data_IF_754192126063
#
_entry.id   IF_754192126063
#
_cell.length_a   1.000
_cell.length_b   1.000
_cell.length_c   1.000
_cell.angle_alpha   90.00
_cell.angle_beta   90.00
_cell.angle_gamma   90.00
#
_symmetry.space_group_name_H-M   'P 1'
#
loop_
_entity.id
_entity.type
_entity.pdbx_description
1 polymer ?
#
# COMPACT_ATOMS: atom_id res chain seq x y z
N UNK A 1 -1.73 8.03 9.56
CA UNK A 1 -2.84 7.68 8.36
C UNK A 1 -4.25 6.83 9.21
N UNK A 2 -5.62 7.56 8.29
CA UNK A 2 -6.75 6.61 9.02
C UNK A 2 -7.09 5.21 8.28
N UNK A 3 -7.48 4.19 9.10
CA UNK A 3 -8.08 2.56 8.36
C UNK A 3 -8.24 2.83 7.05
N UNK A 4 -9.38 3.56 6.90
CA UNK A 4 -10.09 3.59 5.26
C UNK A 4 -9.05 4.36 4.19
N UNK A 5 -8.30 4.85 4.53
CA UNK A 5 -7.16 5.39 3.95
C UNK A 5 -6.22 4.43 3.59
N UNK A 6 -5.63 3.77 4.17
CA UNK A 6 -4.45 2.99 4.50
C UNK A 6 -5.44 1.69 3.49
N UNK A 7 -6.69 1.32 3.76
CA UNK A 7 -7.13 0.08 2.69
C UNK A 7 -7.47 0.47 1.59
N UNK A 8 -8.00 1.91 1.03
CA UNK A 8 -8.00 2.26 -0.14
C UNK A 8 -6.99 2.21 -0.92
N UNK A 9 -6.26 2.91 -0.29
CA UNK A 9 -4.36 2.49 -1.00
C UNK A 9 -4.08 0.96 -1.09
N UNK A 10 -4.37 0.33 -0.45
CA UNK A 10 -4.31 -1.45 -0.19
C UNK A 10 -4.92 -1.90 -1.69
N UNK A 11 -6.17 -1.65 -1.51
CA UNK A 11 -6.96 -2.27 -2.89
C UNK A 11 -6.71 -1.84 -4.05
N UNK A 12 -6.27 -0.10 -4.39
CA UNK A 12 -5.78 0.09 -5.57
C UNK A 12 -4.43 -0.23 -6.27
N UNK A 13 -3.76 -0.82 -4.56
CA UNK A 13 -2.66 -1.54 -5.51
C UNK A 13 -2.44 -3.10 -6.04
N UNK A 14 -3.08 -3.54 -5.22
CA UNK A 14 -3.45 -5.36 -5.13
C UNK A 14 -4.63 -5.31 -6.40
N UNK A 15 -5.15 -4.34 -7.09
CA UNK A 15 -6.24 -4.57 -8.12
C UNK A 15 -5.64 -3.42 -9.23
N UNK A 16 -4.24 -3.09 -9.39
CA UNK A 16 -4.05 -2.24 -10.54
C UNK A 16 -3.92 -3.14 -11.77
N UNK A 17 -3.43 -4.04 -11.87
CA UNK A 17 -3.34 -5.13 -12.86
C UNK A 17 -4.74 -6.04 -13.44
N UNK A 18 -5.63 -5.95 -12.25
CA UNK A 18 -7.27 -6.91 -12.18
C UNK A 18 -6.81 -8.63 -11.73
N UNK A 19 -5.25 -8.45 -11.16
CA UNK A 19 -5.07 -9.65 -11.05
C UNK A 19 -4.43 -9.88 -9.51
N UNK A 20 -5.24 -10.46 -8.68
CA UNK A 20 -4.74 -10.47 -7.22
C UNK A 20 -3.73 -11.21 -7.36
N UNK A 21 -3.11 -11.80 -6.46
CA UNK A 21 -2.26 -12.19 -5.74
C UNK A 21 -2.39 -12.88 -4.27
N UNK A 22 -2.33 -13.75 -3.90
CA UNK A 22 -2.43 -14.24 -2.15
C UNK A 22 -1.54 -13.74 -1.72
N UNK A 23 -0.47 -13.96 -1.84
CA UNK A 23 0.88 -13.38 -1.47
C UNK A 23 1.02 -11.70 -1.14
N UNK A 24 0.41 -10.94 -2.04
CA UNK A 24 0.08 -9.42 -1.79
C UNK A 24 -1.28 -9.44 -0.67
N UNK A 25 -2.15 -10.24 -0.53
CA UNK A 25 -3.31 -9.87 0.24
C UNK A 25 -2.68 -10.38 1.75
N UNK A 26 -1.90 -10.90 1.57
CA UNK A 26 -1.29 -12.04 2.74
C UNK A 26 -0.07 -10.59 3.41
N UNK A 27 0.45 -9.86 2.46
CA UNK A 27 1.22 -9.18 3.44
C UNK A 27 0.32 -7.74 3.29
N UNK A 28 -0.45 -6.98 2.86
CA UNK A 28 -1.52 -6.36 3.22
C UNK A 28 -2.26 -6.34 4.26
N UNK A 29 -2.70 -7.92 4.73
CA UNK A 29 -3.61 -8.08 6.44
C UNK A 29 -2.27 -7.93 7.17
N UNK A 30 -1.12 -8.07 6.91
CA UNK A 30 -0.46 -8.37 7.91
C UNK A 30 0.40 -6.83 8.05
N UNK A 31 0.51 -6.19 6.94
CA UNK A 31 0.90 -4.41 6.92
C UNK A 31 -0.06 -3.94 8.20
N UNK A 32 -1.83 -4.15 7.66
CA UNK A 32 -2.56 -3.37 8.40
C UNK A 32 -2.74 -3.86 9.63
N UNK A 33 -2.55 -4.84 10.21
CA UNK A 33 -2.01 -5.26 11.55
C UNK A 33 -0.93 -4.58 12.06
N UNK A 34 0.19 -4.46 11.64
CA UNK A 34 1.35 -3.70 12.06
C UNK A 34 0.75 -1.91 12.40
N UNK A 35 0.07 -1.31 11.35
CA UNK A 35 -0.05 -0.45 11.50
C UNK A 35 -1.91 -0.09 12.72
N UNK A 36 -2.04 -1.16 13.96
CA UNK A 36 -2.90 -1.08 14.22
C UNK A 36 -4.16 -1.12 14.25
N UNK A 37 -4.52 -1.26 12.81
CA UNK A 37 -6.01 -1.81 12.24
C UNK A 37 -6.68 -3.24 12.31
N UNK A 38 -7.76 -3.42 12.77
CA UNK A 38 -8.58 -4.85 12.37
C UNK A 38 -8.43 -5.17 11.19
N UNK A 39 -7.34 -6.55 11.06
CA UNK A 39 -7.37 -6.99 10.09
C UNK A 39 -8.76 -8.01 9.07
N UNK A 40 -9.57 -8.07 10.23
CA UNK A 40 -10.55 -8.94 9.75
C UNK A 40 -12.10 -8.02 9.07
N UNK A 41 -11.41 -6.82 8.91
CA UNK A 41 -12.62 -5.54 8.06
C UNK A 41 -11.56 -5.95 6.71
N UNK A 42 -10.42 -6.36 6.26
CA UNK A 42 -9.81 -5.50 4.95
C UNK A 42 -10.74 -6.27 3.74
N UNK A 43 -10.62 -7.67 3.95
CA UNK A 43 -11.61 -8.16 2.62
C UNK A 43 -12.86 -7.75 2.64
N UNK A 44 -13.56 -7.49 3.34
CA UNK A 44 -15.21 -6.69 3.87
C UNK A 44 -15.21 -5.17 2.54
N UNK A 45 -13.96 -4.23 3.57
CA UNK A 45 -13.46 -3.43 2.60
C UNK A 45 -13.28 -3.22 1.11
N UNK A 46 -12.43 -4.44 0.87
CA UNK A 46 -12.34 -4.48 -0.70
C UNK A 46 -13.56 -4.60 -1.28
N UNK A 47 -14.00 -5.56 -0.99
CA UNK A 47 -15.11 -6.07 -1.75
C UNK A 47 -16.68 -4.72 -1.70
N UNK A 48 -16.28 -3.90 -0.71
CA UNK A 48 -17.28 -2.64 -0.55
C UNK A 48 -16.42 -1.78 -2.10
N UNK A 49 -15.48 -1.56 -2.01
CA UNK A 49 -14.76 -0.98 -2.94
C UNK A 49 -14.64 -1.01 -4.31
N UNK A 50 -14.71 -2.24 -4.77
CA UNK A 50 -15.04 -3.16 -6.10
C UNK A 50 -16.24 -2.21 -6.90
N UNK A 51 -16.96 -1.84 -5.88
CA UNK A 51 -18.39 -0.88 -6.54
C UNK A 51 -18.37 0.52 -6.85
N UNK A 52 -16.62 0.95 -6.01
CA UNK A 52 -16.45 2.56 -6.99
C UNK A 52 -15.74 2.40 -8.05
N UNK A 53 -15.78 3.77 -8.54
CA UNK A 53 -15.16 3.97 -9.51
C UNK A 53 -13.62 3.77 -8.97
N UNK A 54 -12.51 3.60 -10.05
CA UNK A 54 -11.11 3.44 -9.48
C UNK A 54 -10.49 4.75 -9.17
N UNK A 55 -10.49 5.67 -10.51
CA UNK A 55 -10.04 7.08 -10.82
C UNK A 55 -10.26 7.94 -9.42
N UNK A 56 -11.88 7.57 -9.50
CA UNK A 56 -12.12 8.86 -8.39
C UNK A 56 -11.65 8.02 -7.30
N UNK A 57 -11.90 7.23 -6.76
CA UNK A 57 -11.05 6.34 -5.43
C UNK A 57 -9.65 7.18 -5.49
N UNK A 58 -8.73 6.77 -6.61
CA UNK A 58 -7.23 7.21 -6.56
C UNK A 58 -7.18 8.93 -6.43
N UNK A 59 -7.94 9.26 -6.87
CA UNK A 59 -7.94 10.96 -6.71
C UNK A 59 -8.15 11.48 -4.84
N UNK A 60 -9.25 10.87 -4.80
CA UNK A 60 -9.93 11.12 -3.13
C UNK A 60 -8.71 11.01 -2.50
N UNK A 61 -8.44 9.12 -2.47
CA UNK A 61 -7.19 8.97 -1.67
C UNK A 61 -5.99 9.48 -1.83
N UNK A 62 -5.23 10.07 -3.18
CA UNK A 62 -4.31 11.04 -2.89
C UNK A 62 -4.53 12.59 -2.55
N UNK A 63 -5.84 13.34 -2.48
CA UNK A 63 -5.95 14.35 -1.47
C UNK A 63 -5.75 14.18 -0.48
N UNK A 64 -6.38 13.35 0.05
CA UNK A 64 -6.40 12.65 2.11
C UNK A 64 -4.68 12.83 2.19
N UNK A 65 -4.14 11.60 1.31
CA UNK A 65 -2.90 11.47 1.34
C UNK A 65 -1.51 12.88 1.31
N UNK A 66 -1.38 13.71 0.49
CA UNK A 66 -1.35 14.75 1.13
C UNK A 66 -1.72 15.94 2.00
N UNK A 67 -2.31 15.85 2.58
CA UNK A 67 -2.68 16.29 3.82
C UNK A 67 -2.43 15.48 5.68
N UNK A 68 -1.35 14.71 4.99
CA UNK A 68 -0.68 13.78 6.20
C UNK A 68 0.53 14.46 6.25
N UNK A 69 1.36 14.54 7.32
CA UNK A 69 2.94 14.66 7.68
C UNK A 69 3.52 13.97 6.80
N UNK A 70 5.17 14.72 6.23
CA UNK A 70 5.46 14.16 5.16
C UNK A 70 6.30 12.13 5.58
N UNK A 71 6.67 12.27 6.38
CA UNK A 71 7.01 10.94 7.50
C UNK A 71 5.75 9.67 7.00
N UNK A 72 4.43 10.38 7.15
CA UNK A 72 2.92 9.00 6.68
C UNK A 72 3.02 9.17 5.37
N UNK A 73 3.33 9.89 5.23
CA UNK A 73 3.35 9.91 2.99
C UNK A 73 4.03 8.96 2.68
N UNK A 74 5.76 9.27 3.10
CA UNK A 74 6.79 8.20 2.71
C UNK A 74 6.29 6.37 3.26
N UNK A 75 5.71 6.60 4.79
CA UNK A 75 5.20 5.18 5.01
C UNK A 75 4.13 4.58 4.03
N UNK A 76 3.30 5.61 3.73
CA UNK A 76 2.16 4.67 3.02
C UNK A 76 2.78 4.54 1.78
N UNK A 77 3.80 5.21 1.41
CA UNK A 77 4.50 4.38 -0.42
C UNK A 77 5.10 3.60 -0.35
N UNK A 78 5.90 3.34 1.16
CA UNK A 78 6.68 1.92 1.13
C UNK A 78 5.89 1.18 1.79
N UNK A 79 4.89 0.97 2.13
CA UNK A 79 3.81 -0.12 2.28
C UNK A 79 3.26 -0.29 1.12
N UNK A 80 2.89 0.33 -0.03
CA UNK A 80 2.65 -0.51 -1.39
C UNK A 80 3.76 -0.90 -1.84
N UNK A 81 4.65 -0.44 -1.81
CA UNK A 81 5.84 -0.68 -2.52
C UNK A 81 5.82 -2.39 -2.21
N UNK A 82 5.82 -2.51 -0.90
CA UNK A 82 6.25 -4.02 -0.60
C UNK A 82 5.01 -4.87 -0.59
N UNK A 83 3.73 -4.71 -0.94
CA UNK A 83 2.65 -5.15 -1.51
C UNK A 83 2.97 -5.57 -2.59
N UNK A 84 3.48 -4.79 -3.56
CA UNK A 84 3.04 -4.90 -5.19
C UNK A 84 4.37 -5.58 -5.69
N UNK A 85 5.15 -5.78 -4.40
CA UNK A 85 6.65 -6.39 -4.59
C UNK A 85 6.42 -7.88 -4.03
N UNK A 86 5.38 -8.48 -3.36
CA UNK A 86 5.13 -9.67 -2.61
C UNK A 86 5.63 -10.70 -3.39
N UNK A 87 5.85 -10.91 -4.36
CA UNK A 87 6.23 -11.96 -5.57
C UNK A 87 7.43 -12.08 -5.79
N UNK A 88 8.13 -10.57 -5.67
CA UNK A 88 9.65 -10.48 -6.11
C UNK A 88 9.67 -9.66 -7.22
N UNK A 89 8.79 -9.22 -8.03
CA UNK A 89 9.08 -8.62 -8.88
C UNK A 89 7.21 -8.12 -9.17
N UNK A 90 7.54 -6.78 -9.12
CA UNK A 90 5.99 -5.36 -9.42
C UNK A 90 6.25 -5.78 -10.60
N UNK A 91 4.54 -5.38 -11.21
CA UNK A 91 4.13 -5.46 -12.34
C UNK A 91 4.55 -4.05 -13.02
N UNK A 92 4.19 -3.92 -14.51
CA UNK A 92 4.01 -2.25 -14.54
C UNK A 92 2.82 -1.41 -14.06
N UNK A 93 1.82 -1.78 -14.27
CA UNK A 93 0.66 -1.16 -13.60
C UNK A 93 0.97 -0.90 -12.29
N UNK A 94 1.40 -1.93 -11.31
CA UNK A 94 2.01 -1.60 -10.13
C UNK A 94 2.74 0.31 -10.07
N UNK A 95 4.11 -0.36 -10.83
CA UNK A 95 5.07 0.61 -10.64
C UNK A 95 4.28 1.85 -11.21
N UNK A 96 3.37 1.91 -12.47
CA UNK A 96 2.95 3.33 -13.42
C UNK A 96 1.90 3.85 -11.95
N UNK A 97 1.62 3.06 -11.18
CA UNK A 97 0.31 3.39 -9.90
C UNK A 97 1.52 4.13 -8.84
N UNK A 98 2.43 3.69 -8.75
CA UNK A 98 3.62 3.92 -7.72
C UNK A 98 3.65 5.48 -7.81
N UNK A 99 4.77 5.18 -8.92
CA UNK A 99 5.72 6.33 -9.93
C UNK A 99 4.32 7.60 -9.48
N UNK A 100 3.41 7.55 -10.18
CA UNK A 100 1.97 8.67 -9.81
C UNK A 100 2.28 9.47 -9.35
N UNK A 101 1.59 8.81 -7.84
CA UNK A 101 1.85 8.93 -6.24
C UNK A 101 3.34 9.38 -5.64
N UNK A 102 4.39 9.04 -5.62
CA UNK A 102 5.01 9.17 -4.90
C UNK A 102 6.06 10.61 -5.54
N UNK A 103 6.13 10.60 -7.07
CA UNK A 103 6.99 11.09 -7.83
C UNK A 103 5.69 12.84 -8.19
N UNK A 104 4.93 12.21 -8.48
CA UNK A 104 4.14 13.37 -9.50
C UNK A 104 3.41 14.17 -8.21
N UNK A 105 2.99 13.74 -7.46
CA UNK A 105 1.52 13.72 -6.49
C UNK A 105 2.47 14.57 -5.30
N UNK A 106 2.95 13.59 -4.41
CA UNK A 106 3.88 13.79 -3.60
C UNK A 106 5.15 14.30 -3.00
N UNK A 107 5.98 14.01 -4.67
CA UNK A 107 7.26 14.84 -4.69
C UNK A 107 8.29 14.49 -3.44
N UNK A 108 8.24 13.09 -3.54
CA UNK A 108 8.91 12.24 -1.91
C UNK A 108 10.02 11.52 -2.74
N UNK A 109 11.22 11.89 -2.01
CA UNK A 109 12.82 11.47 -2.12
C UNK A 109 12.73 9.93 -2.47
N UNK A 110 12.94 9.34 -3.54
CA UNK A 110 13.18 7.59 -3.28
C UNK A 110 13.73 7.21 -2.36
N UNK A 111 14.94 7.48 -1.82
CA UNK A 111 15.72 7.43 -0.59
C UNK A 111 14.98 7.11 0.46
N UNK A 112 14.03 8.05 1.12
CA UNK A 112 13.36 8.16 1.79
C UNK A 112 12.28 7.39 2.31
N UNK A 113 11.97 6.57 0.60
CA UNK A 113 10.57 5.69 0.34
C UNK A 113 11.53 3.99 1.03
N UNK A 114 12.88 4.23 0.26
CA UNK A 114 13.76 3.19 0.00
C UNK A 114 13.74 2.58 1.97
N UNK A 115 14.18 3.96 2.63
CA UNK A 115 14.58 3.70 4.11
C UNK A 115 13.40 2.88 4.98
N UNK A 116 11.98 3.60 4.56
CA UNK A 116 11.33 3.05 5.21
C UNK A 116 10.88 1.80 5.14
N UNK A 117 10.87 1.89 3.62
CA UNK A 117 10.43 0.22 2.96
C UNK A 117 11.07 -0.95 3.55
N UNK A 118 12.68 -0.57 3.80
CA UNK A 118 13.70 -1.72 4.88
C UNK A 118 13.48 -1.85 6.60
N UNK A 119 13.05 -0.49 6.68
CA UNK A 119 12.91 -0.37 8.55
C UNK A 119 11.20 -1.28 8.57
N UNK A 120 10.32 -1.46 7.76
CA UNK A 120 9.05 -2.30 8.09
C UNK A 120 9.17 -3.60 7.37
N UNK A 121 10.09 -3.78 6.51
CA UNK A 121 10.52 -4.95 5.99
C UNK A 121 11.31 -5.99 7.49
N UNK A 122 12.18 -5.24 7.92
CA UNK A 122 12.81 -5.59 8.97
C UNK A 122 12.14 -5.84 10.66
N UNK A 123 11.09 -5.13 10.80
CA UNK A 123 9.90 -5.04 11.77
C UNK A 123 8.82 -6.23 11.21
N UNK A 124 8.64 -6.62 10.16
CA UNK A 124 8.30 -7.44 9.79
C UNK A 124 8.51 -9.17 9.29
N UNK A 125 9.60 -8.85 9.50
CA UNK A 125 10.55 -10.41 9.74
C UNK A 125 11.09 -10.03 11.11
N UNK A 126 11.08 -9.42 11.96
CA UNK A 126 10.81 -9.87 13.54
C UNK A 126 9.91 -10.44 14.05
N UNK A 127 8.64 -9.85 13.56
CA UNK A 127 7.11 -10.32 13.71
C UNK A 127 6.84 -11.63 13.22
N UNK A 128 7.91 -12.07 12.74
CA UNK A 128 7.34 -13.72 11.55
C UNK A 128 5.94 -13.28 10.35
N UNK A 129 6.02 -11.92 10.25
CA UNK A 129 4.84 -11.34 9.25
C UNK A 129 5.16 -11.53 8.02
N UNK A 130 6.72 -11.73 7.74
CA UNK A 130 6.87 -11.89 6.42
C UNK A 130 7.68 -13.30 5.69
N UNK A 131 6.94 -13.39 4.36
CA UNK A 131 6.86 -14.99 3.51
C UNK A 131 8.16 -14.86 3.15
N UNK A 132 9.37 -14.99 3.12
CA UNK A 132 10.54 -14.94 2.10
C UNK A 132 10.01 -16.13 0.73
N UNK A 133 10.50 -15.35 -0.15
CA UNK A 133 9.80 -15.24 -1.71
C UNK A 133 10.07 -17.31 -2.25
#
# INVERSE_FOLDING_TARGET
MTQQLFNQLLFLIVHANNVVHEREIFLAKNLSSLHGFESTSLLDEFNALEKVDRYQLLENSVVELKKLPKEEQVNAIAVLCIVANADGCMDKEEWQLIYSIYHSELRLKLEDVLKSQRAYITEMRSKQLYLEA
#
